data_IF_984888099464
#
_entry.id   IF_984888099464
#
_cell.length_a   1.000
_cell.length_b   1.000
_cell.length_c   1.000
_cell.angle_alpha   90.00
_cell.angle_beta   90.00
_cell.angle_gamma   90.00
#
_symmetry.space_group_name_H-M   'P 1'
#
loop_
_entity.id
_entity.type
_entity.pdbx_description
1 polymer ?
#
# COMPACT_ATOMS: atom_id res chain seq x y z
N UNK A 1 -54.62 18.40 -24.60
CA UNK A 1 -54.11 16.89 -24.19
C UNK A 1 -52.89 17.19 -23.31
N UNK A 2 -52.82 16.22 -22.45
CA UNK A 2 -52.07 16.52 -21.09
C UNK A 2 -50.65 16.88 -20.93
N UNK A 3 -50.40 17.94 -20.78
CA UNK A 3 -49.26 18.30 -19.83
C UNK A 3 -48.35 16.98 -19.38
N UNK A 4 -47.84 16.37 -19.67
CA UNK A 4 -46.44 15.60 -19.12
C UNK A 4 -45.83 15.66 -17.47
N UNK A 5 -46.31 15.45 -16.15
CA UNK A 5 -46.08 16.19 -15.37
C UNK A 5 -44.45 15.09 -14.90
N UNK A 6 -43.62 15.47 -15.95
CA UNK A 6 -42.23 15.67 -15.54
C UNK A 6 -41.92 16.70 -13.96
N UNK A 7 -40.62 16.09 -12.90
CA UNK A 7 -40.66 16.41 -11.52
C UNK A 7 -40.98 16.96 -11.02
N UNK A 8 -41.82 16.00 -9.98
CA UNK A 8 -41.78 16.06 -8.75
C UNK A 8 -41.63 14.74 -7.83
N UNK A 9 -41.17 13.75 -8.24
CA UNK A 9 -40.85 11.87 -7.41
C UNK A 9 -39.66 12.40 -7.25
N UNK A 10 -38.88 13.68 -7.89
CA UNK A 10 -37.21 12.70 -7.03
C UNK A 10 -36.97 14.11 -5.72
N UNK A 11 -37.50 14.84 -5.10
CA UNK A 11 -37.74 15.15 -3.35
C UNK A 11 -37.55 14.05 -2.84
N UNK A 12 -36.65 13.05 -2.61
CA UNK A 12 -36.53 11.60 -1.90
C UNK A 12 -34.89 12.69 -1.27
N UNK A 13 -35.15 13.03 -0.03
CA UNK A 13 -33.74 12.82 0.92
C UNK A 13 -32.85 12.23 0.08
N UNK A 14 -31.86 12.75 -0.60
CA UNK A 14 -30.07 12.08 -1.21
C UNK A 14 -29.43 12.28 0.08
N UNK A 15 -28.76 10.82 0.30
CA UNK A 15 -27.86 10.55 1.60
C UNK A 15 -26.96 11.90 1.31
N UNK A 16 -26.66 12.65 2.18
CA UNK A 16 -25.89 13.88 2.54
C UNK A 16 -24.30 13.36 3.07
N UNK A 17 -24.04 12.07 3.54
CA UNK A 17 -23.12 11.50 4.65
C UNK A 17 -21.89 11.34 3.54
N UNK A 18 -22.77 10.74 2.39
CA UNK A 18 -21.64 10.32 1.02
C UNK A 18 -20.72 11.89 0.57
N UNK A 19 -21.23 13.08 0.54
CA UNK A 19 -20.20 14.13 0.55
C UNK A 19 -19.05 14.30 1.64
N UNK A 20 -18.55 14.41 0.87
CA UNK A 20 -16.66 15.03 1.59
C UNK A 20 -16.58 15.71 1.80
N UNK A 21 -16.08 16.70 2.52
CA UNK A 21 -15.55 17.98 3.16
C UNK A 21 -15.17 18.96 1.39
N UNK A 22 -14.61 18.14 0.86
CA UNK A 22 -13.79 18.80 -0.35
C UNK A 22 -14.89 19.08 -1.63
N UNK A 23 -15.96 18.28 -1.67
CA UNK A 23 -17.37 18.37 -2.93
C UNK A 23 -18.83 19.41 -2.13
N UNK A 24 -18.53 19.70 -0.86
CA UNK A 24 -19.70 20.27 -0.02
C UNK A 24 -19.94 21.60 -0.87
N UNK A 25 -18.86 22.40 -1.30
CA UNK A 25 -19.20 23.71 -2.32
C UNK A 25 -19.40 23.59 -3.42
N UNK A 26 -19.41 22.48 -4.02
CA UNK A 26 -20.08 22.22 -5.21
C UNK A 26 -21.36 21.18 -6.02
N UNK A 27 -21.84 20.40 -4.04
CA UNK A 27 -23.11 20.09 -4.23
C UNK A 27 -24.28 20.61 -3.79
N UNK A 28 -23.68 21.64 -2.96
CA UNK A 28 -24.65 22.51 -1.94
C UNK A 28 -24.98 24.14 -2.81
N UNK A 29 -25.67 24.33 -3.09
CA UNK A 29 -26.43 25.23 -3.86
C UNK A 29 -26.08 26.63 -2.99
N UNK A 30 -26.33 28.06 -3.26
CA UNK A 30 -26.55 29.25 -2.32
C UNK A 30 -27.83 28.95 -1.50
N UNK A 31 -28.48 28.26 -1.95
CA UNK A 31 -30.14 28.20 -1.88
C UNK A 31 -30.36 27.31 -0.92
N UNK A 32 -29.20 26.37 -0.61
CA UNK A 32 -29.39 25.04 0.12
C UNK A 32 -30.25 23.64 -0.52
N UNK A 33 -30.38 24.05 -1.97
CA UNK A 33 -30.71 22.74 -3.12
C UNK A 33 -29.18 21.95 -3.14
N UNK A 34 -29.48 20.83 -4.06
CA UNK A 34 -28.12 20.32 -4.59
C UNK A 34 -28.24 19.97 -5.97
N UNK A 35 -27.27 20.39 -6.29
CA UNK A 35 -26.24 20.07 -7.58
C UNK A 35 -26.78 18.90 -7.70
N UNK A 36 -27.50 17.74 -8.42
CA UNK A 36 -27.35 16.27 -8.75
C UNK A 36 -26.45 16.21 -9.40
N UNK A 37 -26.30 17.06 -10.49
CA UNK A 37 -25.07 16.75 -11.28
C UNK A 37 -23.61 16.31 -10.12
N UNK A 38 -23.19 17.80 -9.92
CA UNK A 38 -22.54 17.25 -9.00
C UNK A 38 -22.93 16.40 -7.75
N UNK A 39 -23.85 15.98 -7.62
CA UNK A 39 -24.13 14.85 -6.32
C UNK A 39 -23.67 13.66 -6.84
N UNK A 40 -23.79 13.98 -8.46
CA UNK A 40 -23.60 12.03 -9.13
C UNK A 40 -22.08 12.15 -9.37
N UNK A 41 -21.23 13.21 -9.57
CA UNK A 41 -19.71 12.84 -9.52
C UNK A 41 -19.45 12.80 -8.21
N UNK A 42 -19.93 13.41 -7.04
CA UNK A 42 -19.45 13.34 -5.77
C UNK A 42 -19.54 11.48 -5.52
N UNK A 43 -20.30 11.34 -6.05
CA UNK A 43 -21.09 9.75 -5.67
C UNK A 43 -20.47 8.63 -6.22
N UNK A 44 -20.34 8.77 -7.88
CA UNK A 44 -19.21 7.88 -8.77
C UNK A 44 -18.03 8.13 -8.08
N UNK A 45 -16.92 8.99 -7.34
CA UNK A 45 -15.85 9.30 -6.79
C UNK A 45 -15.92 8.58 -5.41
N UNK A 46 -16.89 8.53 -4.70
CA UNK A 46 -17.22 8.15 -3.17
C UNK A 46 -17.13 6.35 -3.92
N UNK A 47 -17.68 6.06 -4.54
CA UNK A 47 -17.93 4.73 -5.54
C UNK A 47 -16.53 3.89 -5.38
N UNK A 48 -15.76 4.80 -6.35
CA UNK A 48 -14.48 4.29 -7.05
C UNK A 48 -13.42 4.22 -5.82
N UNK A 49 -13.33 4.99 -4.81
CA UNK A 49 -12.82 5.16 -3.64
C UNK A 49 -13.17 3.84 -2.79
N UNK A 50 -14.45 4.09 -2.43
CA UNK A 50 -14.51 2.80 -1.52
C UNK A 50 -14.36 1.32 -2.38
N UNK A 51 -14.44 1.05 -3.72
CA UNK A 51 -14.08 0.01 -4.33
C UNK A 51 -12.28 -0.12 -4.55
N UNK A 52 -11.69 1.18 -4.54
CA UNK A 52 -10.21 0.82 -4.04
C UNK A 52 -9.69 0.54 -2.74
N UNK A 53 -10.52 0.99 -2.06
CA UNK A 53 -10.11 0.42 -0.39
C UNK A 53 -11.07 -0.98 -0.27
N UNK A 54 -11.53 -1.11 -0.94
CA UNK A 54 -12.09 -2.76 -0.50
C UNK A 54 -13.52 -2.55 0.23
N UNK A 55 -14.18 -1.36 0.62
CA UNK A 55 -15.40 -0.92 1.26
C UNK A 55 -16.41 -1.88 1.09
N UNK A 56 -16.66 -1.77 -0.54
CA UNK A 56 -17.59 -2.28 -1.37
C UNK A 56 -17.59 -3.14 -1.97
N UNK A 57 -18.19 -4.35 -2.37
CA UNK A 57 -17.52 -5.19 -3.44
C UNK A 57 -18.79 -5.56 -3.82
N UNK A 58 -18.46 -5.86 -5.28
CA UNK A 58 -19.49 -6.16 -6.65
C UNK A 58 -19.27 -7.35 -6.71
N UNK A 59 -20.52 -8.27 -6.84
CA UNK A 59 -21.03 -9.70 -7.65
C UNK A 59 -21.52 -9.72 -8.82
N UNK A 60 -21.07 -10.28 -9.88
CA UNK A 60 -20.13 -11.07 -9.49
C UNK A 60 -18.62 -10.90 -10.08
N UNK A 61 -18.21 -9.61 -9.50
CA UNK A 61 -16.75 -9.49 -10.24
C UNK A 61 -15.86 -9.87 -9.17
N UNK A 62 -14.81 -10.55 -10.46
CA UNK A 62 -13.91 -11.28 -9.79
C UNK A 62 -12.80 -9.68 -9.04
N UNK A 63 -12.89 -8.85 -9.89
CA UNK A 63 -11.67 -7.77 -9.34
C UNK A 63 -12.24 -6.53 -8.23
N UNK A 64 -13.53 -6.84 -8.25
CA UNK A 64 -13.96 -6.32 -6.78
C UNK A 64 -14.60 -6.86 -5.99
N UNK A 65 -14.67 -8.46 -6.22
CA UNK A 65 -15.30 -9.69 -5.31
C UNK A 65 -14.87 -9.20 -3.44
N UNK A 66 -15.81 -9.87 -2.53
CA UNK A 66 -15.44 -9.96 -1.54
C UNK A 66 -13.73 -10.95 -0.85
N UNK A 67 -13.00 -10.40 -0.73
CA UNK A 67 -11.85 -11.54 -0.58
C UNK A 67 -12.24 -12.34 0.35
N UNK A 68 -13.11 -12.09 1.59
CA UNK A 68 -13.62 -12.79 2.74
C UNK A 68 -14.43 -14.16 1.94
N UNK A 69 -15.30 -14.13 0.81
CA UNK A 69 -15.77 -15.35 0.23
C UNK A 69 -14.70 -16.78 0.38
N UNK A 70 -13.77 -16.64 0.19
CA UNK A 70 -12.64 -17.51 -0.04
C UNK A 70 -12.20 -17.81 1.49
N UNK A 71 -12.34 -17.27 2.32
CA UNK A 71 -11.38 -17.50 3.56
C UNK A 71 -12.55 -19.01 4.74
N UNK A 72 -11.56 -19.98 4.77
CA UNK A 72 -12.49 -20.90 5.81
C UNK A 72 -12.76 -20.29 7.06
N UNK A 73 -14.27 -20.50 7.19
CA UNK A 73 -15.29 -20.05 8.26
C UNK A 73 -16.05 -21.53 8.98
N UNK A 74 -16.56 -21.37 9.94
CA UNK A 74 -16.95 -22.06 10.95
C UNK A 74 -16.43 -23.59 11.12
N UNK A 75 -17.17 -24.54 10.76
CA UNK A 75 -16.62 -25.77 10.94
C UNK A 75 -15.18 -26.30 9.93
N UNK A 76 -15.09 -25.89 8.40
CA UNK A 76 -13.92 -26.16 8.06
C UNK A 76 -12.60 -25.19 8.76
N UNK A 77 -12.78 -23.84 9.35
CA UNK A 77 -11.74 -23.25 10.07
C UNK A 77 -11.46 -23.91 11.45
N UNK A 78 -12.20 -24.32 12.14
CA UNK A 78 -12.22 -24.89 13.54
C UNK A 78 -11.09 -26.40 13.40
N UNK A 79 -11.56 -27.19 12.01
CA UNK A 79 -10.92 -28.18 11.53
C UNK A 79 -9.68 -27.59 11.38
N UNK A 80 -8.96 -26.86 10.77
CA UNK A 80 -7.93 -26.01 10.32
C UNK A 80 -6.98 -25.63 11.05
N UNK A 81 -7.54 -24.69 11.79
CA UNK A 81 -6.97 -24.23 13.11
C UNK A 81 -5.79 -24.41 13.93
N UNK A 82 -5.88 -25.54 14.26
CA UNK A 82 -5.08 -26.25 15.40
C UNK A 82 -3.50 -26.32 14.28
N UNK A 83 -3.60 -26.52 12.97
CA UNK A 83 -2.50 -26.76 11.93
C UNK A 83 -1.67 -25.44 11.22
N UNK A 84 -2.92 -24.98 11.11
CA UNK A 84 -3.05 -23.47 11.13
C UNK A 84 -1.68 -22.36 11.45
N UNK A 85 -2.63 -22.82 13.35
CA UNK A 85 -1.80 -21.92 14.14
C UNK A 85 -0.38 -22.30 14.52
N UNK A 86 -0.17 -24.14 14.36
CA UNK A 86 0.98 -24.68 14.26
C UNK A 86 2.37 -23.67 13.09
N UNK A 87 1.57 -23.96 12.12
CA UNK A 87 2.22 -23.54 10.82
C UNK A 87 3.08 -21.98 10.88
N UNK A 88 2.34 -21.14 11.81
CA UNK A 88 2.35 -20.11 11.38
C UNK A 88 3.35 -18.97 13.07
N UNK A 89 3.33 -20.64 14.23
CA UNK A 89 4.16 -20.39 15.03
C UNK A 89 2.83 -19.19 16.18
N UNK A 90 1.68 -19.22 15.92
CA UNK A 90 0.74 -19.04 17.13
C UNK A 90 -0.26 -20.06 18.10
N UNK A 91 -0.47 -19.28 19.28
CA UNK A 91 -1.53 -20.40 19.71
C UNK A 91 -2.76 -20.14 19.52
N UNK A 92 -3.22 -21.44 19.85
CA UNK A 92 -5.05 -21.62 19.39
C UNK A 92 -5.51 -20.79 20.07
N UNK A 93 -5.14 -20.49 21.54
CA UNK A 93 -6.09 -19.48 22.05
C UNK A 93 -5.75 -18.11 21.79
N UNK A 94 -6.64 -17.50 21.25
CA UNK A 94 -6.13 -15.60 21.02
C UNK A 94 -6.02 -14.88 21.92
N UNK A 95 -6.95 -15.74 23.09
CA UNK A 95 -6.42 -14.73 24.43
C UNK A 95 -5.26 -14.61 25.05
N UNK A 96 -4.60 -15.26 25.19
CA UNK A 96 -3.09 -15.79 25.45
C UNK A 96 -2.20 -15.25 24.68
N UNK A 97 -2.41 -14.59 23.31
CA UNK A 97 -1.36 -14.16 22.73
C UNK A 97 -2.16 -12.30 22.76
N UNK A 98 -2.83 -12.29 22.52
CA UNK A 98 -3.89 -10.73 22.92
C UNK A 98 -3.48 -10.19 24.47
N UNK A 99 -3.43 -10.94 25.46
CA UNK A 99 -3.25 -10.55 26.85
C UNK A 99 -1.14 -10.52 26.61
N UNK A 100 -0.90 -11.19 26.54
CA UNK A 100 0.77 -11.06 26.46
C UNK A 100 0.75 -9.58 25.31
N UNK A 101 0.85 -9.11 24.26
CA UNK A 101 0.90 -8.31 23.60
C UNK A 101 0.01 -6.87 23.97
N UNK A 102 -0.93 -7.21 25.05
CA UNK A 102 -1.66 -6.02 25.88
C UNK A 102 -0.48 -5.93 27.25
N UNK A 103 -0.17 -6.56 28.23
CA UNK A 103 0.63 -6.27 28.74
C UNK A 103 2.08 -5.68 28.21
N UNK A 104 2.40 -6.37 27.04
CA UNK A 104 3.72 -6.07 26.15
C UNK A 104 3.76 -4.26 26.14
N UNK A 105 2.22 -3.94 25.50
CA UNK A 105 2.27 -2.83 24.71
C UNK A 105 2.15 -1.86 26.25
N UNK A 106 1.32 -2.04 27.30
CA UNK A 106 0.70 -1.33 28.55
C UNK A 106 2.20 -1.11 28.93
N UNK A 107 3.12 -2.09 29.05
CA UNK A 107 4.36 -1.88 29.33
C UNK A 107 5.54 -0.93 28.87
N UNK A 108 5.22 -1.36 27.62
CA UNK A 108 6.26 -0.34 26.92
C UNK A 108 5.81 1.19 27.01
N UNK A 109 4.24 1.52 27.32
CA UNK A 109 3.95 2.69 26.91
C UNK A 109 4.17 3.47 28.47
N UNK A 110 4.11 2.43 29.29
CA UNK A 110 4.74 3.26 30.59
C UNK A 110 6.50 3.28 30.73
N UNK A 111 6.90 2.62 30.55
CA UNK A 111 8.25 2.68 30.34
C UNK A 111 8.73 3.84 29.53
N UNK A 112 8.14 4.48 28.37
CA UNK A 112 8.10 5.36 27.30
C UNK A 112 7.76 6.67 27.67
N UNK A 113 6.35 7.00 28.79
CA UNK A 113 6.29 7.92 29.27
C UNK A 113 7.15 8.15 30.50
N UNK A 114 7.30 7.46 31.11
CA UNK A 114 8.45 7.70 32.38
C UNK A 114 9.59 8.14 31.70
N UNK A 115 10.15 7.82 30.68
CA UNK A 115 11.22 8.15 30.09
C UNK A 115 11.45 9.33 29.73
N UNK A 116 10.17 10.04 28.42
CA UNK A 116 10.07 10.87 27.92
C UNK A 116 10.65 12.30 28.73
N UNK A 117 10.37 12.46 29.84
CA UNK A 117 11.18 13.45 30.16
C UNK A 117 12.66 14.02 30.30
N UNK A 118 12.99 13.39 30.11
CA UNK A 118 14.73 12.88 30.68
C UNK A 118 15.23 12.58 29.16
N UNK A 119 14.36 11.99 28.09
CA UNK A 119 14.59 12.00 26.73
C UNK A 119 15.76 13.02 25.84
N UNK A 120 16.82 12.79 25.54
CA UNK A 120 17.25 14.08 25.15
C UNK A 120 17.03 14.07 23.50
N UNK A 121 16.77 13.17 22.58
CA UNK A 121 16.38 12.58 21.53
C UNK A 121 14.90 13.15 21.02
N UNK A 122 13.93 13.94 21.74
CA UNK A 122 12.66 14.16 22.01
C UNK A 122 12.38 15.08 22.66
N UNK A 123 12.47 16.54 21.50
CA UNK A 123 11.29 17.91 21.95
C UNK A 123 10.45 17.95 21.84
N UNK A 124 9.43 18.24 22.75
CA UNK A 124 8.54 19.01 22.41
C UNK A 124 8.30 20.16 22.41
N UNK A 125 7.57 21.02 22.02
CA UNK A 125 7.42 22.33 21.30
C UNK A 125 5.87 22.98 21.17
N UNK A 126 5.47 23.71 21.85
CA UNK A 126 4.45 24.05 21.15
C UNK A 126 4.27 25.19 20.10
N UNK A 127 3.61 24.63 19.22
CA UNK A 127 3.55 25.44 18.05
C UNK A 127 2.85 26.91 18.17
N UNK A 128 2.69 28.08 17.29
CA UNK A 128 2.01 29.12 17.47
C UNK A 128 0.28 29.33 17.57
N UNK A 129 -0.55 27.30 17.30
CA UNK A 129 -1.62 27.04 17.66
C UNK A 129 -2.27 26.52 18.88
N UNK A 130 -1.04 26.75 19.32
CA UNK A 130 -0.84 26.07 21.12
C UNK A 130 -1.17 23.95 20.96
N UNK A 131 -0.89 23.79 19.61
CA UNK A 131 -0.75 22.35 19.94
C UNK A 131 0.97 22.06 20.03
N UNK A 132 1.11 20.88 20.66
CA UNK A 132 2.11 19.97 21.66
C UNK A 132 2.86 19.39 20.10
N UNK A 133 3.33 19.45 19.64
CA UNK A 133 4.71 19.10 18.10
C UNK A 133 5.81 18.54 19.09
N UNK A 134 5.56 17.32 18.45
CA UNK A 134 6.97 16.16 19.21
C UNK A 134 8.27 16.27 17.77
N UNK A 135 8.92 16.64 17.95
CA UNK A 135 10.42 16.78 17.27
C UNK A 135 11.03 15.36 17.82
N UNK A 136 11.81 14.77 16.70
CA UNK A 136 13.00 13.85 17.31
C UNK A 136 13.96 14.67 16.37
N UNK A 137 15.19 14.75 17.40
CA UNK A 137 16.11 15.40 17.86
C UNK A 137 17.13 14.57 16.33
N UNK A 138 18.03 15.32 15.54
CA UNK A 138 18.94 14.24 14.40
C UNK A 138 19.86 13.50 15.12
N UNK A 139 19.58 12.06 15.02
CA UNK A 139 20.96 11.12 15.41
C UNK A 139 22.48 12.02 14.94
N UNK A 140 23.36 11.75 16.12
CA UNK A 140 24.52 12.57 15.94
C UNK A 140 24.79 11.69 14.64
N UNK A 141 25.49 12.71 14.09
CA UNK A 141 26.91 11.43 12.76
C UNK A 141 27.60 10.75 13.61
N UNK A 142 27.70 9.50 13.39
CA UNK A 142 28.73 9.11 14.35
C UNK A 142 30.33 9.09 13.07
N UNK A 143 31.36 9.57 13.74
CA UNK A 143 32.42 9.35 13.17
C UNK A 143 32.86 7.91 12.69
N UNK A 144 33.37 8.22 11.17
CA UNK A 144 33.56 6.99 10.54
C UNK A 144 35.30 7.06 10.51
N UNK A 145 36.03 5.61 11.55
CA UNK A 145 37.68 5.58 11.35
C UNK A 145 38.25 5.78 9.85
N UNK A 146 39.51 6.41 10.00
CA UNK A 146 39.92 6.22 8.66
C UNK A 146 40.10 5.04 8.04
N UNK A 147 40.32 3.96 8.85
CA UNK A 147 40.40 2.63 8.40
C UNK A 147 39.57 1.82 7.91
N UNK A 148 37.80 2.35 8.34
CA UNK A 148 36.65 2.01 7.33
C UNK A 148 36.57 2.63 5.81
N UNK A 149 37.09 4.51 6.20
CA UNK A 149 36.81 4.96 5.01
C UNK A 149 37.83 4.44 4.20
N UNK A 150 39.12 3.82 4.23
CA UNK A 150 40.26 3.47 3.14
C UNK A 150 39.52 1.96 2.94
N UNK A 151 38.92 1.15 3.81
CA UNK A 151 38.08 -0.14 3.20
C UNK A 151 37.23 0.15 2.26
N UNK A 152 36.55 0.80 2.60
CA UNK A 152 34.79 1.09 1.71
C UNK A 152 35.65 1.56 -0.02
N UNK A 153 36.94 2.62 0.20
CA UNK A 153 37.20 2.68 -0.99
C UNK A 153 38.22 1.84 -1.30
N UNK A 154 38.56 0.77 -1.11
CA UNK A 154 39.50 -0.28 -1.53
C UNK A 154 38.38 -1.19 -1.95
N UNK A 155 36.99 -1.89 -1.44
CA UNK A 155 35.92 -2.45 -1.50
C UNK A 155 35.64 -2.08 -3.30
N UNK A 156 35.10 -0.90 -3.12
CA UNK A 156 34.36 -0.02 -4.49
C UNK A 156 35.77 -0.16 -5.31
N UNK A 157 37.17 -0.17 -5.08
CA UNK A 157 37.66 -0.01 -6.38
C UNK A 157 38.19 -1.55 -7.08
N UNK A 158 37.03 -2.42 -6.00
CA UNK A 158 37.05 -4.13 -6.83
C UNK A 158 36.13 -4.13 -7.41
N UNK A 159 34.95 -3.46 -7.06
CA UNK A 159 33.26 -3.70 -7.60
C UNK A 159 33.28 -3.67 -8.74
N UNK A 160 32.51 -4.32 -9.50
CA UNK A 160 32.63 -4.29 -11.02
C UNK A 160 31.57 -3.07 -11.07
N UNK A 161 32.15 -1.96 -12.21
CA UNK A 161 31.52 -0.53 -12.43
C UNK A 161 30.11 -1.21 -13.65
N UNK A 162 28.94 -1.73 -13.32
CA UNK A 162 28.48 -2.56 -13.88
C UNK A 162 26.73 -1.90 -13.00
N UNK A 163 26.11 -1.61 -14.09
CA UNK A 163 24.93 -0.76 -13.14
C UNK A 163 23.73 -1.94 -13.17
N UNK A 164 23.16 -1.66 -11.61
CA UNK A 164 22.35 -2.66 -11.04
C UNK A 164 21.11 -3.29 -12.08
N UNK A 165 20.74 -2.95 -13.02
CA UNK A 165 19.94 -3.58 -14.13
C UNK A 165 20.39 -4.63 -14.76
N UNK A 166 21.89 -4.65 -15.21
CA UNK A 166 22.62 -5.05 -15.84
C UNK A 166 23.08 -6.13 -14.94
N UNK A 167 23.55 -6.42 -14.00
CA UNK A 167 24.02 -7.37 -12.77
C UNK A 167 22.68 -8.14 -13.05
N UNK A 168 21.35 -7.50 -12.46
CA UNK A 168 20.12 -8.51 -12.80
C UNK A 168 19.74 -9.28 -13.47
N UNK A 169 20.20 -8.75 -14.94
CA UNK A 169 20.14 -9.49 -16.00
C UNK A 169 20.89 -10.40 -16.02
N UNK A 170 22.59 -10.28 -15.61
CA UNK A 170 23.29 -11.10 -15.57
C UNK A 170 23.11 -12.51 -14.79
N UNK A 171 22.86 -12.00 -13.62
CA UNK A 171 22.18 -13.32 -13.06
C UNK A 171 21.32 -14.49 -13.40
N UNK A 172 20.27 -13.34 -14.19
CA UNK A 172 19.23 -13.85 -14.83
C UNK A 172 19.17 -14.73 -15.44
N UNK A 173 20.53 -14.60 -16.53
CA UNK A 173 21.31 -15.42 -17.38
C UNK A 173 22.22 -16.62 -17.01
N UNK A 174 22.92 -16.32 -16.00
CA UNK A 174 24.10 -17.48 -15.12
C UNK A 174 22.78 -18.41 -14.61
N UNK A 175 21.57 -18.37 -13.72
CA UNK A 175 20.91 -18.92 -12.67
C UNK A 175 19.71 -19.73 -13.38
N UNK A 176 19.08 -18.97 -14.66
CA UNK A 176 17.84 -19.01 -14.80
C UNK A 176 17.12 -19.16 -14.39
N UNK A 177 16.87 -17.77 -12.91
CA UNK A 177 15.69 -17.72 -12.25
C UNK A 177 14.54 -17.19 -12.77
N UNK A 178 14.70 -16.32 -13.62
CA UNK A 178 13.63 -16.01 -14.54
C UNK A 178 12.64 -16.82 -15.03
N UNK A 179 12.90 -18.42 -15.60
CA UNK A 179 12.50 -19.49 -15.61
C UNK A 179 10.90 -19.90 -15.02
N UNK A 180 11.17 -19.72 -13.52
CA UNK A 180 10.63 -20.05 -12.46
C UNK A 180 9.33 -19.09 -12.42
N UNK A 181 9.39 -18.08 -12.64
CA UNK A 181 8.23 -17.39 -12.66
C UNK A 181 7.14 -17.73 -14.11
N UNK A 182 5.97 -18.61 -14.02
CA UNK A 182 5.39 -18.93 -14.56
C UNK A 182 4.27 -18.51 -14.33
N UNK A 183 3.31 -18.05 -15.86
CA UNK A 183 2.06 -17.55 -16.27
C UNK A 183 1.01 -18.21 -15.17
N UNK A 184 -0.06 -17.50 -14.53
CA UNK A 184 -0.96 -17.17 -13.68
C UNK A 184 -2.47 -18.66 -14.22
N UNK A 185 -2.47 -18.56 -15.60
CA UNK A 185 -2.92 -19.56 -16.46
C UNK A 185 -2.59 -20.48 -17.37
N UNK A 186 -0.96 -20.56 -17.24
CA UNK A 186 -0.53 -21.71 -17.89
C UNK A 186 -0.19 -21.47 -19.42
N UNK A 187 -0.80 -20.36 -19.87
CA UNK A 187 -0.62 -19.90 -21.41
C UNK A 187 0.51 -19.45 -21.54
N UNK A 188 1.55 -20.10 -22.21
CA UNK A 188 3.09 -19.14 -22.27
C UNK A 188 2.39 -17.95 -22.57
N UNK A 189 2.91 -16.96 -22.29
CA UNK A 189 3.04 -15.87 -22.58
C UNK A 189 3.91 -15.39 -23.82
N UNK A 190 3.43 -15.07 -25.20
CA UNK A 190 4.10 -15.02 -26.07
C UNK A 190 5.13 -13.50 -26.31
N UNK A 191 5.50 -13.05 -25.04
CA UNK A 191 5.77 -12.14 -24.67
C UNK A 191 7.64 -12.42 -25.17
N UNK A 192 8.17 -11.61 -26.34
CA UNK A 192 9.27 -11.40 -26.51
C UNK A 192 10.35 -10.69 -25.33
N UNK A 193 11.48 -11.19 -25.40
CA UNK A 193 11.85 -10.25 -23.82
C UNK A 193 11.38 -10.20 -22.36
N UNK A 194 10.84 -11.43 -22.32
CA UNK A 194 9.69 -10.80 -21.32
C UNK A 194 11.01 -11.16 -19.67
N UNK A 195 11.92 -12.01 -19.86
CA UNK A 195 13.08 -11.84 -18.85
C UNK A 195 13.38 -10.55 -18.54
N UNK A 196 13.68 -9.22 -19.85
CA UNK A 196 13.60 -7.90 -19.05
C UNK A 196 12.60 -6.78 -18.63
N UNK A 197 11.49 -7.72 -19.16
CA UNK A 197 10.34 -6.54 -18.51
C UNK A 197 10.23 -7.54 -17.01
N UNK A 198 10.45 -8.57 -17.03
CA UNK A 198 10.14 -9.26 -15.28
C UNK A 198 11.62 -8.12 -14.46
N UNK A 199 12.89 -8.05 -14.77
CA UNK A 199 13.74 -7.82 -14.59
C UNK A 199 13.83 -6.19 -13.80
N UNK A 200 12.95 -5.12 -14.84
CA UNK A 200 12.13 -4.61 -14.35
C UNK A 200 11.64 -4.22 -13.87
N UNK A 201 10.32 -5.09 -13.73
CA UNK A 201 9.41 -5.08 -12.46
C UNK A 201 10.21 -5.67 -11.08
N UNK A 202 11.08 -6.53 -10.35
CA UNK A 202 11.64 -6.71 -9.94
C UNK A 202 12.23 -5.63 -9.05
N UNK A 203 13.04 -4.92 -10.48
CA UNK A 203 14.04 -3.98 -9.82
C UNK A 203 13.09 -2.66 -9.16
N UNK A 204 12.46 -2.16 -9.96
CA UNK A 204 11.41 -1.47 -9.45
C UNK A 204 10.95 -1.59 -7.91
N UNK A 205 10.05 -2.60 -7.78
CA UNK A 205 9.70 -3.22 -6.46
C UNK A 205 10.39 -3.37 -5.42
N UNK A 206 11.90 -4.12 -5.86
CA UNK A 206 13.07 -3.98 -4.65
C UNK A 206 13.30 -2.92 -4.29
N UNK A 207 13.57 -2.07 -4.99
CA UNK A 207 14.28 -0.64 -5.04
C UNK A 207 13.46 0.26 -4.40
N UNK A 208 11.95 0.05 -4.27
CA UNK A 208 11.06 1.27 -4.05
C UNK A 208 10.84 2.51 -5.21
N UNK A 209 11.74 2.45 -6.26
CA UNK A 209 11.74 3.09 -7.22
C UNK A 209 9.87 3.36 -8.04
N UNK A 210 9.86 2.24 -7.72
CA UNK A 210 8.75 2.49 -8.72
C UNK A 210 9.24 2.33 -10.27
N UNK A 211 8.11 2.35 -11.23
CA UNK A 211 8.55 1.45 -12.55
C UNK A 211 8.50 2.97 -13.08
N UNK A 212 8.73 3.91 -13.34
CA UNK A 212 8.86 4.87 -13.98
C UNK A 212 9.97 4.93 -14.71
N UNK A 213 10.82 5.21 -13.47
CA UNK A 213 12.50 5.31 -13.95
C UNK A 213 13.26 3.82 -15.38
N UNK A 214 12.09 2.91 -15.09
CA UNK A 214 12.36 2.26 -16.24
C UNK A 214 11.19 2.03 -17.46
N UNK A 215 10.64 2.49 -17.09
CA UNK A 215 9.76 2.72 -18.86
C UNK A 215 10.76 3.57 -19.76
N UNK A 216 10.81 2.19 -20.90
CA UNK A 216 11.40 3.32 -21.91
C UNK A 216 10.55 2.96 -23.39
N UNK A 217 10.15 4.35 -24.09
CA UNK A 217 9.05 4.34 -25.07
C UNK A 217 9.60 3.30 -26.63
N UNK A 218 10.89 3.35 -26.89
CA UNK A 218 11.70 3.24 -27.97
C UNK A 218 11.82 1.59 -27.77
N UNK A 219 11.56 0.81 -26.42
CA UNK A 219 12.32 -0.57 -25.90
C UNK A 219 10.44 -1.35 -25.75
N UNK A 220 9.98 -1.99 -26.68
CA UNK A 220 8.43 -2.43 -26.25
C UNK A 220 8.68 -3.65 -24.82
N UNK A 221 9.69 -4.30 -24.58
CA UNK A 221 9.95 -4.43 -23.63
C UNK A 221 9.87 -3.88 -21.95
N UNK A 222 9.88 -2.58 -22.44
CA UNK A 222 10.26 -1.35 -20.99
C UNK A 222 8.97 -0.11 -21.04
N UNK A 223 8.00 -0.51 -22.20
CA UNK A 223 7.24 0.20 -22.00
C UNK A 223 5.99 -0.13 -21.20
N UNK A 224 5.43 1.03 -20.64
CA UNK A 224 4.32 1.02 -19.23
C UNK A 224 3.35 0.47 -19.36
N UNK A 225 2.67 0.15 -20.29
CA UNK A 225 1.69 -1.01 -20.34
C UNK A 225 2.26 -2.41 -20.67
N UNK A 226 3.27 -2.80 -20.57
CA UNK A 226 3.95 -4.00 -20.60
C UNK A 226 4.56 -4.43 -19.38
N UNK A 227 4.68 -3.18 -18.14
CA UNK A 227 4.91 -3.65 -17.37
C UNK A 227 3.96 -3.59 -16.16
N UNK A 228 2.77 -2.78 -16.40
CA UNK A 228 1.74 -2.70 -15.58
C UNK A 228 0.75 -3.75 -15.89
#
# INVERSE_FOLDING_TARGET
MRACPQDQRAKRHCPQQIVAKAWQKHVTREDGSLDMSAYMFCTLDALRTALRRRDVFVSPSWRYADPRLGLLDGAEWLAARPIICRSLDLTIDAGTTLEALTAELDATWRAVAARLPDNPAIQLSENAEGKTELSLGALDKLEEPNSLLQLRAAVADLMPRVDLPEILLEIAARTGFAEAFTHVSERNARADNLVTSLCAVLLGGACNTGLEPLIRTDNPALRRDRLS
#
